data_IF_205737105644
#
_entry.id   IF_205737105644
#
_cell.length_a   1.000
_cell.length_b   1.000
_cell.length_c   1.000
_cell.angle_alpha   90.00
_cell.angle_beta   90.00
_cell.angle_gamma   90.00
#
_symmetry.space_group_name_H-M   'P 1'
#
loop_
_entity.id
_entity.type
_entity.pdbx_description
1 polymer ?
2 non-polymer ?
3 non-polymer ?
4 non-polymer ?
5 non-polymer ?
6 non-polymer ?
7 non-polymer ?
8 water ?
#
# COMPACT_ATOMS: atom_id res chain seq x y z
N UNK A 7 -7.74 15.35 -19.11
CA UNK A 7 -9.02 15.17 -18.37
C UNK A 7 -9.08 16.03 -17.10
N UNK A 8 -10.13 16.84 -17.00
CA UNK A 8 -10.33 17.76 -15.89
C UNK A 8 -10.79 17.04 -14.62
N UNK A 9 -11.35 15.84 -14.79
CA UNK A 9 -11.86 15.02 -13.68
C UNK A 9 -10.94 13.89 -13.23
N UNK A 10 -9.65 14.20 -13.06
CA UNK A 10 -8.68 13.22 -12.62
C UNK A 10 -8.19 13.54 -11.22
N UNK A 11 -8.46 12.62 -10.29
CA UNK A 11 -7.97 12.71 -8.91
C UNK A 11 -6.55 12.12 -8.83
N UNK A 12 -5.61 12.91 -8.31
CA UNK A 12 -4.22 12.48 -8.19
C UNK A 12 -3.90 11.79 -6.89
N UNK A 13 -2.70 11.24 -6.82
CA UNK A 13 -2.22 10.46 -5.67
C UNK A 13 -2.53 11.08 -4.31
N UNK A 14 -2.18 12.35 -4.13
CA UNK A 14 -2.33 13.05 -2.85
C UNK A 14 -3.78 13.17 -2.45
N UNK A 15 -4.62 13.53 -3.42
CA UNK A 15 -6.05 13.68 -3.19
C UNK A 15 -6.65 12.33 -2.84
N UNK A 16 -6.17 11.29 -3.51
CA UNK A 16 -6.62 9.94 -3.20
C UNK A 16 -6.27 9.55 -1.78
N UNK A 17 -5.01 9.76 -1.38
CA UNK A 17 -4.60 9.50 0.01
C UNK A 17 -5.41 10.33 0.99
N UNK A 18 -5.55 11.62 0.74
CA UNK A 18 -6.36 12.45 1.63
C UNK A 18 -7.79 11.93 1.81
N UNK A 19 -8.39 11.42 0.73
CA UNK A 19 -9.76 10.93 0.82
C UNK A 19 -9.89 9.59 1.49
N UNK A 20 -8.77 8.92 1.70
CA UNK A 20 -8.80 7.62 2.36
C UNK A 20 -8.64 7.72 3.88
N UNK A 21 -8.28 8.90 4.38
CA UNK A 21 -7.86 9.11 5.78
C UNK A 21 -8.86 8.62 6.81
N UNK A 22 -8.35 8.13 7.93
CA UNK A 22 -9.18 7.94 9.10
C UNK A 22 -9.49 9.32 9.65
N UNK A 23 -10.76 9.72 9.57
CA UNK A 23 -11.21 11.06 9.94
C UNK A 23 -12.72 11.04 10.09
N UNK A 24 -13.30 12.08 10.72
CA UNK A 24 -14.76 12.13 10.82
C UNK A 24 -15.42 12.37 9.45
N UNK A 25 -16.41 11.54 9.14
CA UNK A 25 -17.08 11.59 7.84
C UNK A 25 -18.58 11.66 8.04
N UNK A 26 -19.29 12.39 7.15
CA UNK A 26 -20.74 12.46 7.31
C UNK A 26 -21.38 11.15 6.88
N UNK A 27 -22.28 10.60 7.70
CA UNK A 27 -23.00 9.40 7.33
C UNK A 27 -24.49 9.51 7.65
N UNK A 28 -25.34 8.93 6.82
CA UNK A 28 -26.79 9.01 7.01
C UNK A 28 -27.22 7.91 7.97
N UNK A 29 -27.93 8.30 9.02
CA UNK A 29 -28.34 7.38 10.06
C UNK A 29 -29.84 7.48 10.26
N UNK A 30 -30.54 6.35 10.19
CA UNK A 30 -31.98 6.33 10.46
C UNK A 30 -32.26 6.64 11.93
N UNK A 31 -33.23 7.51 12.18
CA UNK A 31 -33.58 7.92 13.54
C UNK A 31 -34.02 6.73 14.39
N UNK A 32 -34.79 5.81 13.79
CA UNK A 32 -35.33 4.65 14.51
C UNK A 32 -34.25 3.67 15.01
N UNK A 33 -33.07 3.68 14.40
CA UNK A 33 -31.95 2.86 14.87
C UNK A 33 -30.92 3.66 15.70
N UNK A 34 -31.32 4.84 16.16
CA UNK A 34 -30.49 5.61 17.10
C UNK A 34 -31.20 5.75 18.45
N UNK A 35 -32.49 6.09 18.40
CA UNK A 35 -33.31 6.19 19.59
C UNK A 35 -34.29 5.01 19.62
N UNK A 36 -33.85 3.84 20.13
CA UNK A 36 -34.70 2.66 20.12
C UNK A 36 -35.80 2.70 21.20
N UNK A 37 -35.93 3.84 21.89
CA UNK A 37 -36.96 4.03 22.91
C UNK A 37 -38.19 4.75 22.35
N UNK A 38 -38.07 5.22 21.10
CA UNK A 38 -39.15 5.97 20.44
C UNK A 38 -39.51 5.45 19.04
N UNK A 39 -39.20 4.17 18.78
CA UNK A 39 -39.53 3.53 17.49
C UNK A 39 -41.05 3.40 17.28
N UNK A 40 -41.83 3.67 18.33
CA UNK A 40 -43.29 3.76 18.23
C UNK A 40 -43.74 5.03 17.50
N UNK A 41 -42.78 5.76 16.93
CA UNK A 41 -43.04 7.03 16.26
C UNK A 41 -42.21 7.19 14.98
N UNK A 42 -42.80 7.84 13.98
CA UNK A 42 -42.09 8.20 12.74
C UNK A 42 -41.66 9.65 12.83
N UNK A 43 -40.51 9.97 12.22
CA UNK A 43 -39.95 11.32 12.25
C UNK A 43 -39.74 11.92 10.88
N UNK A 44 -40.03 13.21 10.76
CA UNK A 44 -39.73 13.97 9.56
C UNK A 44 -38.60 14.96 9.85
N UNK A 45 -37.40 14.72 9.30
CA UNK A 45 -36.97 13.60 8.44
C UNK A 45 -36.68 12.29 9.20
N UNK A 46 -36.84 11.13 8.51
CA UNK A 46 -36.63 9.81 9.13
C UNK A 46 -35.18 9.44 9.37
N UNK A 47 -34.27 10.33 8.98
CA UNK A 47 -32.87 10.13 9.24
C UNK A 47 -32.08 11.44 9.27
N UNK A 48 -30.83 11.36 9.74
CA UNK A 48 -29.99 12.54 9.92
C UNK A 48 -28.57 12.24 9.46
N UNK A 49 -27.82 13.28 9.11
CA UNK A 49 -26.37 13.14 8.91
C UNK A 49 -25.63 13.38 10.22
N UNK A 50 -24.82 12.40 10.63
CA UNK A 50 -23.95 12.48 11.80
C UNK A 50 -22.51 12.31 11.35
N UNK A 51 -21.61 13.09 11.94
CA UNK A 51 -20.18 12.88 11.72
C UNK A 51 -19.74 11.67 12.52
N UNK A 52 -19.14 10.71 11.83
CA UNK A 52 -18.69 9.48 12.42
C UNK A 52 -17.36 9.17 11.78
N UNK A 53 -16.50 8.48 12.51
CA UNK A 53 -15.16 8.16 12.03
C UNK A 53 -15.19 7.08 10.97
N UNK A 54 -14.40 7.29 9.91
CA UNK A 54 -14.21 6.26 8.92
C UNK A 54 -13.09 6.61 7.98
N UNK A 55 -12.88 5.76 6.99
CA UNK A 55 -11.66 5.80 6.19
C UNK A 55 -10.98 4.50 6.51
N UNK A 56 -9.73 4.34 6.12
CA UNK A 56 -9.04 3.05 6.31
C UNK A 56 -7.61 3.26 6.81
N UNK A 57 -7.18 2.34 7.65
CA UNK A 57 -5.90 2.46 8.30
C UNK A 57 -4.83 1.79 7.45
N UNK A 58 -3.58 2.19 7.65
CA UNK A 58 -2.43 1.64 6.94
C UNK A 58 -2.22 0.16 7.19
N UNK A 59 -2.69 -0.30 8.35
CA UNK A 59 -2.36 -1.63 8.85
C UNK A 59 -3.66 -2.31 9.25
N UNK A 60 -3.86 -3.51 8.74
CA UNK A 60 -5.11 -4.21 8.98
C UNK A 60 -5.39 -4.50 10.46
N UNK A 61 -4.37 -4.49 11.31
CA UNK A 61 -4.57 -4.79 12.74
C UNK A 61 -5.12 -3.59 13.52
N UNK A 62 -5.22 -2.43 12.85
CA UNK A 62 -5.73 -1.20 13.44
C UNK A 62 -7.12 -0.89 12.92
N UNK A 63 -7.88 -0.15 13.72
CA UNK A 63 -9.22 0.26 13.40
C UNK A 63 -9.36 1.75 13.62
N UNK A 64 -10.13 2.39 12.74
CA UNK A 64 -10.33 3.84 12.78
C UNK A 64 -11.44 4.11 13.79
N UNK A 65 -11.06 4.67 14.94
CA UNK A 65 -12.00 4.82 16.08
C UNK A 65 -12.07 6.27 16.54
N UNK A 66 -13.20 6.68 17.16
CA UNK A 66 -13.29 8.07 17.60
C UNK A 66 -12.47 8.33 18.87
N UNK A 67 -11.72 9.43 18.86
CA UNK A 67 -10.94 9.80 20.02
C UNK A 67 -11.49 11.06 20.68
N UNK A 68 -12.44 11.71 20.00
CA UNK A 68 -13.18 12.83 20.56
C UNK A 68 -14.66 12.77 20.15
N UNK A 69 -15.54 13.00 21.12
CA UNK A 69 -16.98 12.84 20.93
C UNK A 69 -17.75 14.00 21.56
N UNK A 70 -18.74 14.51 20.86
CA UNK A 70 -19.58 15.58 21.40
C UNK A 70 -21.04 15.34 21.10
N UNK A 71 -21.94 15.91 21.90
CA UNK A 71 -23.36 15.86 21.63
C UNK A 71 -23.79 16.92 20.63
N UNK A 72 -24.76 16.55 19.78
CA UNK A 72 -25.42 17.50 18.90
C UNK A 72 -26.92 17.35 19.11
N UNK A 73 -27.62 18.47 19.25
CA UNK A 73 -29.05 18.43 19.34
C UNK A 73 -29.62 18.86 18.00
N UNK A 74 -30.73 18.24 17.61
CA UNK A 74 -31.41 18.55 16.34
C UNK A 74 -32.91 18.58 16.55
N UNK A 75 -33.57 19.54 15.90
CA UNK A 75 -35.02 19.59 15.82
C UNK A 75 -35.53 18.63 14.74
N UNK A 76 -36.57 17.86 15.08
CA UNK A 76 -37.22 16.94 14.13
C UNK A 76 -38.72 16.95 14.35
N UNK A 77 -39.48 16.80 13.26
CA UNK A 77 -40.93 16.73 13.35
C UNK A 77 -41.43 15.35 13.81
N UNK A 78 -42.29 15.36 14.82
CA UNK A 78 -42.90 14.14 15.35
C UNK A 78 -44.07 13.65 14.51
N UNK A 86 -45.66 17.93 18.25
CA UNK A 86 -44.98 18.78 17.26
C UNK A 86 -43.48 18.52 17.16
N UNK A 87 -42.72 19.61 17.15
CA UNK A 87 -41.25 19.56 17.00
C UNK A 87 -40.56 19.04 18.26
N UNK A 88 -39.59 18.14 18.05
CA UNK A 88 -38.89 17.51 19.15
C UNK A 88 -37.38 17.66 18.98
N UNK A 89 -36.69 17.87 20.09
CA UNK A 89 -35.23 17.90 20.11
C UNK A 89 -34.71 16.52 20.43
N UNK A 90 -33.89 15.98 19.54
CA UNK A 90 -33.21 14.73 19.80
C UNK A 90 -31.71 14.99 19.83
N UNK A 91 -31.04 14.26 20.73
CA UNK A 91 -29.61 14.41 20.90
C UNK A 91 -28.91 13.21 20.28
N UNK A 92 -27.75 13.46 19.69
CA UNK A 92 -26.99 12.45 18.99
C UNK A 92 -25.53 12.63 19.38
N UNK A 93 -24.71 11.58 19.23
CA UNK A 93 -23.27 11.69 19.47
C UNK A 93 -22.54 11.82 18.14
N UNK A 94 -21.68 12.83 18.04
CA UNK A 94 -20.84 12.99 16.85
C UNK A 94 -19.37 12.82 17.19
N UNK A 95 -18.59 12.41 16.21
CA UNK A 95 -17.16 12.19 16.33
C UNK A 95 -16.44 13.40 15.78
N UNK A 96 -15.55 14.01 16.59
CA UNK A 96 -14.81 15.20 16.14
C UNK A 96 -13.34 14.90 15.84
N UNK A 97 -12.87 13.73 16.23
CA UNK A 97 -11.48 13.33 16.00
C UNK A 97 -11.44 11.83 15.93
N UNK A 98 -10.52 11.28 15.15
CA UNK A 98 -10.37 9.82 15.00
C UNK A 98 -8.93 9.42 15.04
N UNK A 99 -8.65 8.13 15.25
CA UNK A 99 -7.30 7.64 15.23
C UNK A 99 -7.36 6.16 14.94
N UNK A 100 -6.35 5.65 14.25
CA UNK A 100 -6.17 4.21 14.11
C UNK A 100 -5.52 3.59 15.35
N UNK A 101 -6.29 2.75 16.02
CA UNK A 101 -5.89 2.12 17.26
C UNK A 101 -5.90 0.61 17.10
N UNK A 102 -5.03 -0.12 17.83
CA UNK A 102 -5.10 -1.57 17.85
C UNK A 102 -6.52 -2.09 18.05
N UNK A 103 -6.87 -3.14 17.30
CA UNK A 103 -8.20 -3.74 17.37
C UNK A 103 -8.42 -4.37 18.72
N UNK A 104 -9.62 -4.15 19.26
CA UNK A 104 -10.00 -4.62 20.58
C UNK A 104 -10.31 -6.13 20.57
N UNK A 105 -9.72 -6.88 21.51
CA UNK A 105 -10.07 -8.29 21.72
C UNK A 105 -10.59 -8.53 23.13
N UNK B 9 -24.54 24.58 19.76
CA UNK B 9 -26.03 24.71 19.94
C UNK B 9 -26.85 23.77 19.02
N UNK B 10 -28.17 23.93 19.09
CA UNK B 10 -29.16 23.09 18.38
C UNK B 10 -29.17 23.36 16.87
N UNK B 11 -29.21 22.28 16.08
CA UNK B 11 -29.46 22.40 14.64
C UNK B 11 -30.97 22.52 14.33
N UNK B 12 -31.33 23.64 13.69
CA UNK B 12 -32.73 23.89 13.31
C UNK B 12 -33.24 22.94 12.23
N UNK B 13 -34.56 22.77 12.20
CA UNK B 13 -35.21 21.79 11.32
C UNK B 13 -34.85 21.88 9.83
N UNK B 14 -34.79 23.09 9.28
CA UNK B 14 -34.39 23.30 7.88
C UNK B 14 -33.02 22.69 7.62
N UNK B 15 -32.06 22.98 8.51
CA UNK B 15 -30.71 22.43 8.39
C UNK B 15 -30.72 20.90 8.51
N UNK B 16 -31.58 20.38 9.38
CA UNK B 16 -31.68 18.93 9.61
C UNK B 16 -32.22 18.23 8.37
N UNK B 17 -33.28 18.80 7.80
CA UNK B 17 -33.90 18.31 6.57
C UNK B 17 -32.89 18.32 5.43
N UNK B 18 -32.25 19.45 5.21
CA UNK B 18 -31.22 19.60 4.18
C UNK B 18 -30.10 18.58 4.30
N UNK B 19 -29.84 18.12 5.53
CA UNK B 19 -28.80 17.14 5.77
C UNK B 19 -29.23 15.71 5.55
N UNK B 20 -30.55 15.49 5.50
CA UNK B 20 -31.09 14.15 5.28
C UNK B 20 -31.65 13.90 3.85
N UNK B 21 -31.60 14.92 2.99
CA UNK B 21 -32.19 14.81 1.66
C UNK B 21 -31.41 13.87 0.75
N UNK B 22 -32.13 13.31 -0.22
CA UNK B 22 -31.56 12.44 -1.24
C UNK B 22 -30.71 13.28 -2.18
N UNK B 23 -29.41 13.07 -2.14
CA UNK B 23 -28.46 13.85 -2.93
C UNK B 23 -27.17 13.05 -2.93
N UNK B 24 -26.22 13.42 -3.82
CA UNK B 24 -24.92 12.72 -3.76
C UNK B 24 -24.17 13.05 -2.45
N UNK B 25 -23.61 12.03 -1.83
CA UNK B 25 -22.91 12.16 -0.57
C UNK B 25 -21.65 11.31 -0.66
N UNK B 26 -20.54 11.76 0.00
CA UNK B 26 -19.33 10.95 0.04
C UNK B 26 -19.57 9.68 0.85
N UNK B 27 -19.00 8.58 0.37
CA UNK B 27 -19.11 7.31 1.06
C UNK B 27 -17.78 6.61 0.82
N UNK B 28 -17.27 5.92 1.85
CA UNK B 28 -16.01 5.21 1.74
C UNK B 28 -16.32 3.83 1.22
N UNK B 29 -15.65 3.44 0.14
CA UNK B 29 -15.91 2.18 -0.54
C UNK B 29 -14.56 1.45 -0.69
N UNK B 30 -14.55 0.12 -0.48
CA UNK B 30 -13.36 -0.69 -0.80
C UNK B 30 -13.09 -0.70 -2.30
N UNK B 31 -11.87 -0.40 -2.70
CA UNK B 31 -11.49 -0.35 -4.10
C UNK B 31 -11.69 -1.70 -4.80
N UNK B 32 -11.39 -2.80 -4.11
CA UNK B 32 -11.52 -4.10 -4.73
C UNK B 32 -12.95 -4.37 -5.17
N UNK B 33 -13.92 -3.86 -4.42
CA UNK B 33 -15.35 -4.03 -4.73
C UNK B 33 -15.81 -3.24 -5.96
N UNK B 34 -15.12 -2.14 -6.25
CA UNK B 34 -15.42 -1.32 -7.39
C UNK B 34 -14.79 -1.96 -8.63
N UNK B 35 -13.78 -2.80 -8.41
CA UNK B 35 -13.08 -3.46 -9.51
C UNK B 35 -12.87 -4.95 -9.28
N UNK B 36 -13.96 -5.73 -9.20
CA UNK B 36 -13.87 -7.16 -8.86
C UNK B 36 -13.03 -8.01 -9.81
N UNK B 37 -12.78 -7.47 -10.99
CA UNK B 37 -12.09 -8.22 -12.04
C UNK B 37 -10.57 -8.12 -11.84
N UNK B 38 -10.15 -7.17 -11.01
CA UNK B 38 -8.74 -7.05 -10.63
C UNK B 38 -8.48 -7.91 -9.39
N UNK B 39 -8.36 -9.21 -9.61
CA UNK B 39 -8.28 -10.22 -8.57
C UNK B 39 -6.79 -10.47 -8.28
N UNK B 40 -6.50 -11.18 -7.18
CA UNK B 40 -5.12 -11.45 -6.72
C UNK B 40 -4.26 -10.18 -6.63
N UNK B 41 -4.82 -9.09 -6.13
CA UNK B 41 -4.04 -7.87 -5.96
C UNK B 41 -4.55 -7.05 -4.78
N UNK B 42 -3.74 -6.11 -4.31
CA UNK B 42 -4.14 -5.22 -3.23
C UNK B 42 -4.13 -3.82 -3.75
N UNK B 43 -4.90 -2.95 -3.11
CA UNK B 43 -4.88 -1.52 -3.47
C UNK B 43 -4.46 -0.67 -2.30
N UNK B 44 -3.70 0.36 -2.60
CA UNK B 44 -3.26 1.30 -1.59
C UNK B 44 -3.53 2.71 -2.07
N UNK B 45 -4.40 3.45 -1.35
CA UNK B 45 -5.13 3.00 -0.16
C UNK B 45 -6.15 1.92 -0.56
N UNK B 46 -6.54 1.04 0.37
CA UNK B 46 -7.48 0.01 0.01
C UNK B 46 -8.93 0.52 -0.12
N UNK B 47 -9.16 1.79 0.23
CA UNK B 47 -10.49 2.38 0.21
C UNK B 47 -10.45 3.75 -0.44
N UNK B 48 -11.55 4.13 -1.09
CA UNK B 48 -11.69 5.47 -1.66
C UNK B 48 -13.02 6.09 -1.27
N UNK B 49 -13.05 7.42 -1.27
CA UNK B 49 -14.28 8.16 -1.10
C UNK B 49 -14.91 8.49 -2.47
N UNK B 50 -16.14 8.01 -2.67
CA UNK B 50 -16.89 8.26 -3.89
C UNK B 50 -18.19 8.98 -3.59
N UNK B 51 -18.58 9.89 -4.49
CA UNK B 51 -19.88 10.53 -4.39
C UNK B 51 -20.94 9.55 -4.85
N UNK B 52 -21.87 9.23 -3.96
CA UNK B 52 -22.92 8.27 -4.26
C UNK B 52 -24.22 8.77 -3.69
N UNK B 53 -25.32 8.42 -4.34
CA UNK B 53 -26.63 8.86 -3.90
C UNK B 53 -26.96 8.29 -2.52
N UNK B 54 -27.38 9.18 -1.64
CA UNK B 54 -27.64 8.83 -0.25
C UNK B 54 -28.61 9.82 0.38
N UNK B 55 -29.22 9.42 1.48
CA UNK B 55 -30.24 10.22 2.10
C UNK B 55 -31.47 9.40 2.39
N UNK B 56 -32.54 10.08 2.74
CA UNK B 56 -33.81 9.46 3.06
C UNK B 56 -34.90 10.02 2.17
N UNK B 57 -35.74 9.13 1.64
CA UNK B 57 -36.94 9.57 0.97
C UNK B 57 -38.08 9.67 1.98
N UNK B 58 -39.02 10.57 1.71
CA UNK B 58 -40.13 10.84 2.60
C UNK B 58 -41.18 9.72 2.67
N UNK B 59 -40.89 8.58 2.01
CA UNK B 59 -41.88 7.52 1.83
C UNK B 59 -41.18 6.18 1.72
N UNK B 60 -41.70 5.20 2.46
CA UNK B 60 -41.19 3.84 2.47
C UNK B 60 -41.12 3.18 1.08
N UNK B 61 -41.98 3.65 0.17
CA UNK B 61 -42.08 3.09 -1.19
C UNK B 61 -41.12 3.75 -2.18
N UNK B 62 -40.28 4.66 -1.70
CA UNK B 62 -39.34 5.40 -2.54
C UNK B 62 -37.88 5.08 -2.19
N UNK B 63 -37.02 5.09 -3.19
CA UNK B 63 -35.60 4.90 -2.98
C UNK B 63 -34.81 6.01 -3.66
N UNK B 64 -33.67 6.32 -3.06
CA UNK B 64 -32.82 7.40 -3.51
C UNK B 64 -31.84 6.81 -4.49
N UNK B 65 -31.98 7.19 -5.76
CA UNK B 65 -31.21 6.55 -6.84
C UNK B 65 -30.62 7.60 -7.78
N UNK B 66 -29.51 7.25 -8.46
CA UNK B 66 -28.88 8.18 -9.40
C UNK B 66 -29.70 8.45 -10.64
N UNK B 67 -29.75 9.72 -11.05
CA UNK B 67 -30.32 10.11 -12.32
C UNK B 67 -29.25 10.70 -13.23
N UNK B 68 -28.03 10.83 -12.71
CA UNK B 68 -26.90 11.36 -13.46
C UNK B 68 -25.60 10.86 -12.83
N UNK B 69 -24.75 10.28 -13.65
CA UNK B 69 -23.50 9.68 -13.19
C UNK B 69 -22.34 10.31 -13.94
N UNK B 70 -21.12 10.04 -13.48
CA UNK B 70 -19.92 10.49 -14.20
C UNK B 70 -18.78 9.53 -13.88
N UNK B 71 -17.89 9.32 -14.84
CA UNK B 71 -16.73 8.49 -14.62
C UNK B 71 -15.55 9.39 -14.23
N UNK B 72 -14.86 9.02 -13.16
CA UNK B 72 -13.69 9.76 -12.71
C UNK B 72 -12.52 8.81 -12.56
N UNK B 73 -11.34 9.27 -13.01
CA UNK B 73 -10.10 8.49 -12.95
C UNK B 73 -9.34 8.87 -11.67
N UNK B 74 -8.94 7.87 -10.89
CA UNK B 74 -8.09 8.08 -9.72
C UNK B 74 -6.79 7.31 -9.81
N UNK B 75 -5.67 7.96 -9.47
CA UNK B 75 -4.41 7.24 -9.35
C UNK B 75 -4.22 6.58 -7.98
N UNK B 76 -4.06 5.27 -7.98
CA UNK B 76 -3.91 4.44 -6.79
C UNK B 76 -2.59 3.72 -6.91
N UNK B 77 -2.10 3.15 -5.80
CA UNK B 77 -0.98 2.24 -5.87
C UNK B 77 -1.55 0.84 -5.91
N UNK B 78 -1.20 0.11 -6.98
CA UNK B 78 -1.70 -1.24 -7.15
C UNK B 78 -0.61 -2.10 -7.74
N UNK B 79 -0.98 -2.94 -8.70
CA UNK B 79 -0.05 -3.87 -9.30
C UNK B 79 0.32 -3.45 -10.71
N UNK B 80 1.57 -3.70 -11.07
CA UNK B 80 2.04 -3.57 -12.43
C UNK B 80 1.89 -4.90 -13.18
N UNK B 81 2.33 -4.89 -14.43
CA UNK B 81 2.29 -6.05 -15.31
C UNK B 81 2.92 -7.29 -14.72
N UNK B 82 3.98 -7.10 -13.93
CA UNK B 82 4.68 -8.21 -13.28
C UNK B 82 4.10 -8.57 -11.94
N UNK B 83 3.06 -7.85 -11.53
CA UNK B 83 2.47 -8.11 -10.20
C UNK B 83 3.24 -7.39 -9.09
N UNK B 84 4.21 -6.56 -9.48
CA UNK B 84 4.94 -5.72 -8.55
C UNK B 84 4.05 -4.57 -8.08
N UNK B 85 4.56 -3.77 -7.14
CA UNK B 85 3.90 -2.56 -6.75
C UNK B 85 4.07 -1.58 -7.88
N UNK B 86 2.97 -0.98 -8.30
CA UNK B 86 3.04 0.05 -9.35
C UNK B 86 1.76 0.85 -9.37
N UNK B 87 1.85 2.10 -9.80
CA UNK B 87 0.67 2.96 -9.89
C UNK B 87 -0.32 2.43 -10.95
N UNK B 88 -1.62 2.65 -10.70
CA UNK B 88 -2.69 2.35 -11.66
C UNK B 88 -3.68 3.48 -11.70
N UNK B 89 -3.95 4.04 -12.88
CA UNK B 89 -5.12 4.91 -13.04
C UNK B 89 -6.35 4.05 -13.28
N UNK B 90 -7.34 4.16 -12.41
CA UNK B 90 -8.58 3.40 -12.54
C UNK B 90 -9.78 4.32 -12.59
N UNK B 91 -10.90 3.83 -13.14
CA UNK B 91 -12.09 4.64 -13.36
C UNK B 91 -13.15 4.25 -12.36
N UNK B 92 -13.87 5.24 -11.84
CA UNK B 92 -14.90 5.02 -10.83
C UNK B 92 -16.17 5.78 -11.20
N UNK B 93 -17.31 5.22 -10.85
CA UNK B 93 -18.58 5.87 -11.10
C UNK B 93 -18.93 6.75 -9.90
N UNK B 94 -19.18 8.04 -10.15
CA UNK B 94 -19.70 8.97 -9.13
C UNK B 94 -21.11 9.39 -9.52
N UNK B 95 -21.96 9.63 -8.54
CA UNK B 95 -23.28 10.14 -8.82
C UNK B 95 -23.30 11.66 -8.74
N UNK B 96 -23.87 12.30 -9.76
CA UNK B 96 -23.96 13.76 -9.82
C UNK B 96 -25.37 14.31 -9.55
N UNK B 97 -26.38 13.47 -9.71
CA UNK B 97 -27.76 13.85 -9.41
C UNK B 97 -28.53 12.62 -8.96
N UNK B 98 -29.55 12.84 -8.12
CA UNK B 98 -30.26 11.75 -7.48
C UNK B 98 -31.72 12.09 -7.37
N UNK B 99 -32.57 11.10 -7.18
CA UNK B 99 -34.00 11.37 -7.06
C UNK B 99 -34.69 10.29 -6.25
N UNK B 100 -35.79 10.66 -5.62
CA UNK B 100 -36.64 9.70 -4.92
C UNK B 100 -37.69 9.12 -5.89
N UNK B 101 -37.42 7.88 -6.30
CA UNK B 101 -38.17 7.17 -7.33
C UNK B 101 -38.79 5.90 -6.74
N UNK B 102 -39.97 5.49 -7.26
CA UNK B 102 -40.64 4.28 -6.74
C UNK B 102 -39.82 3.02 -6.99
N UNK B 103 -40.06 1.98 -6.19
CA UNK B 103 -39.35 0.70 -6.36
C UNK B 103 -39.96 -0.21 -7.43
N UNK C 7 20.98 18.23 -1.48
CA UNK C 7 21.03 16.80 -1.09
C UNK C 7 20.56 15.88 -2.23
N UNK C 8 21.50 15.51 -3.10
CA UNK C 8 21.22 14.59 -4.21
C UNK C 8 21.05 13.15 -3.74
N UNK C 9 21.37 12.90 -2.46
CA UNK C 9 21.21 11.58 -1.85
C UNK C 9 19.77 11.32 -1.37
N UNK C 10 18.82 11.54 -2.28
CA UNK C 10 17.42 11.37 -1.97
C UNK C 10 16.70 10.67 -3.12
N UNK C 11 16.00 9.58 -2.80
CA UNK C 11 15.30 8.79 -3.80
C UNK C 11 13.78 9.05 -3.74
N UNK C 12 13.22 9.44 -4.87
CA UNK C 12 11.78 9.72 -4.96
C UNK C 12 10.94 8.46 -5.11
N UNK C 13 9.62 8.66 -5.02
CA UNK C 13 8.62 7.59 -5.07
C UNK C 13 8.76 6.61 -6.24
N UNK C 14 8.95 7.16 -7.44
CA UNK C 14 9.02 6.35 -8.64
C UNK C 14 10.27 5.49 -8.65
N UNK C 15 11.40 6.07 -8.26
CA UNK C 15 12.66 5.34 -8.14
C UNK C 15 12.56 4.26 -7.06
N UNK C 16 11.85 4.57 -5.97
CA UNK C 16 11.62 3.58 -4.90
C UNK C 16 10.84 2.38 -5.42
N UNK C 17 9.71 2.63 -6.10
CA UNK C 17 8.93 1.57 -6.76
C UNK C 17 9.74 0.79 -7.78
N UNK C 18 10.47 1.50 -8.64
CA UNK C 18 11.32 0.80 -9.62
C UNK C 18 12.25 -0.17 -8.91
N UNK C 19 12.85 0.25 -7.80
CA UNK C 19 13.82 -0.58 -7.10
C UNK C 19 13.23 -1.71 -6.28
N UNK C 20 11.93 -1.67 -6.06
CA UNK C 20 11.22 -2.77 -5.39
C UNK C 20 10.74 -3.89 -6.34
N UNK C 21 10.74 -3.63 -7.65
CA UNK C 21 10.15 -4.52 -8.66
C UNK C 21 10.62 -5.97 -8.58
N UNK C 22 9.73 -6.89 -8.90
CA UNK C 22 10.10 -8.27 -9.13
C UNK C 22 10.80 -8.34 -10.48
N UNK C 23 12.11 -8.60 -10.49
CA UNK C 23 12.91 -8.65 -11.71
C UNK C 23 14.19 -9.37 -11.42
N UNK C 24 14.98 -9.71 -12.46
CA UNK C 24 16.26 -10.35 -12.20
C UNK C 24 17.23 -9.36 -11.56
N UNK C 25 17.90 -9.83 -10.51
CA UNK C 25 18.81 -9.01 -9.75
C UNK C 25 20.09 -9.79 -9.50
N UNK C 26 21.24 -9.10 -9.53
CA UNK C 26 22.48 -9.83 -9.30
C UNK C 26 22.60 -10.24 -7.84
N UNK C 27 22.99 -11.49 -7.60
CA UNK C 27 23.28 -11.98 -6.26
C UNK C 27 24.60 -12.74 -6.22
N UNK C 28 25.29 -12.65 -5.10
CA UNK C 28 26.55 -13.38 -4.88
C UNK C 28 26.24 -14.78 -4.36
N UNK C 29 26.82 -15.79 -5.01
CA UNK C 29 26.61 -17.17 -4.60
C UNK C 29 27.96 -17.88 -4.47
N UNK C 30 28.15 -18.65 -3.38
CA UNK C 30 29.39 -19.41 -3.23
C UNK C 30 29.44 -20.57 -4.21
N UNK C 31 30.56 -20.69 -4.92
CA UNK C 31 30.74 -21.73 -5.93
C UNK C 31 30.62 -23.15 -5.34
N UNK C 32 31.23 -23.37 -4.17
CA UNK C 32 31.21 -24.67 -3.49
C UNK C 32 29.79 -25.11 -3.09
N UNK C 33 28.91 -24.14 -2.87
CA UNK C 33 27.50 -24.39 -2.59
C UNK C 33 26.75 -24.89 -3.83
N UNK C 34 27.02 -24.26 -4.98
CA UNK C 34 26.31 -24.55 -6.23
C UNK C 34 26.67 -25.91 -6.84
N UNK C 35 27.94 -26.30 -6.67
CA UNK C 35 28.43 -27.56 -7.24
C UNK C 35 28.97 -28.48 -6.13
N UNK C 36 28.07 -29.24 -5.48
CA UNK C 36 28.48 -30.15 -4.41
C UNK C 36 29.22 -31.42 -4.89
N UNK C 37 30.05 -31.29 -5.92
CA UNK C 37 30.77 -32.44 -6.49
C UNK C 37 32.17 -32.09 -7.00
N UNK C 40 33.55 -30.96 -3.14
CA UNK C 40 34.10 -29.71 -3.65
C UNK C 40 35.61 -29.61 -3.44
N UNK C 41 36.15 -28.41 -3.62
CA UNK C 41 37.59 -28.14 -3.49
C UNK C 41 37.87 -26.63 -3.39
N UNK C 42 39.13 -26.25 -3.60
CA UNK C 42 39.54 -24.85 -3.69
C UNK C 42 39.05 -24.22 -4.99
N UNK C 43 38.33 -23.11 -4.88
CA UNK C 43 37.86 -22.39 -6.06
C UNK C 43 38.21 -20.91 -6.01
N UNK C 44 38.73 -20.40 -7.12
CA UNK C 44 39.12 -18.99 -7.22
C UNK C 44 38.57 -18.33 -8.49
N UNK C 45 37.65 -17.35 -8.34
CA UNK C 45 37.03 -16.86 -7.11
C UNK C 45 36.20 -17.93 -6.40
N UNK C 46 36.07 -17.84 -5.06
CA UNK C 46 35.23 -18.77 -4.32
C UNK C 46 33.75 -18.47 -4.48
N UNK C 47 33.44 -17.36 -5.14
CA UNK C 47 32.05 -16.94 -5.33
C UNK C 47 31.78 -16.31 -6.72
N UNK C 48 30.52 -16.33 -7.12
CA UNK C 48 30.10 -15.90 -8.45
C UNK C 48 28.83 -15.05 -8.36
N UNK C 49 28.68 -14.09 -9.28
CA UNK C 49 27.46 -13.27 -9.38
C UNK C 49 26.47 -13.85 -10.42
N UNK C 50 25.25 -14.17 -9.96
CA UNK C 50 24.21 -14.71 -10.82
C UNK C 50 22.98 -13.81 -10.82
N UNK C 51 22.35 -13.66 -11.98
CA UNK C 51 21.07 -12.98 -12.04
C UNK C 51 19.97 -13.91 -11.54
N UNK C 52 19.23 -13.46 -10.53
CA UNK C 52 18.15 -14.23 -9.96
C UNK C 52 16.99 -13.28 -9.71
N UNK C 53 15.78 -13.82 -9.77
CA UNK C 53 14.60 -13.03 -9.55
C UNK C 53 14.52 -12.64 -8.10
N UNK C 54 14.22 -11.36 -7.86
CA UNK C 54 13.91 -10.89 -6.53
C UNK C 54 13.22 -9.56 -6.62
N UNK C 55 12.82 -9.03 -5.47
CA UNK C 55 12.00 -7.81 -5.38
C UNK C 55 10.82 -8.28 -4.59
N UNK C 56 9.75 -7.50 -4.53
CA UNK C 56 8.55 -7.91 -3.78
C UNK C 56 7.28 -7.67 -4.56
N UNK C 57 6.32 -8.56 -4.37
CA UNK C 57 5.07 -8.51 -5.11
C UNK C 57 4.04 -7.65 -4.38
N UNK C 58 3.08 -7.13 -5.13
CA UNK C 58 2.00 -6.29 -4.60
C UNK C 58 1.19 -7.04 -3.56
N UNK C 59 1.09 -8.35 -3.73
CA UNK C 59 0.13 -9.14 -2.97
C UNK C 59 0.90 -10.26 -2.28
N UNK C 60 0.63 -10.46 -1.00
CA UNK C 60 1.35 -11.47 -0.22
C UNK C 60 1.13 -12.92 -0.67
N UNK C 61 0.07 -13.15 -1.44
CA UNK C 61 -0.24 -14.51 -1.91
C UNK C 61 0.53 -14.86 -3.18
N UNK C 62 1.32 -13.93 -3.69
CA UNK C 62 2.11 -14.10 -4.90
C UNK C 62 3.60 -14.15 -4.60
N UNK C 63 4.37 -14.76 -5.50
CA UNK C 63 5.80 -14.89 -5.33
C UNK C 63 6.54 -14.47 -6.60
N UNK C 64 7.67 -13.82 -6.44
CA UNK C 64 8.46 -13.39 -7.58
C UNK C 64 9.30 -14.57 -8.06
N UNK C 65 8.90 -15.16 -9.18
CA UNK C 65 9.52 -16.41 -9.67
C UNK C 65 10.06 -16.24 -11.09
N UNK C 66 11.11 -17.02 -11.46
CA UNK C 66 11.67 -16.89 -12.80
C UNK C 66 10.74 -17.47 -13.88
N UNK C 67 10.53 -16.71 -14.96
CA UNK C 67 9.69 -17.18 -16.06
C UNK C 67 10.51 -17.49 -17.30
N UNK C 68 11.77 -17.07 -17.25
CA UNK C 68 12.77 -17.45 -18.24
C UNK C 68 14.09 -17.75 -17.56
N UNK C 69 14.73 -18.83 -18.03
CA UNK C 69 15.96 -19.36 -17.46
C UNK C 69 16.94 -19.74 -18.56
N UNK C 70 18.19 -19.32 -18.44
CA UNK C 70 19.22 -19.70 -19.39
C UNK C 70 20.46 -20.20 -18.69
N UNK C 71 21.37 -20.80 -19.45
CA UNK C 71 22.66 -21.22 -18.92
C UNK C 71 23.74 -20.20 -19.18
N UNK C 72 24.63 -20.06 -18.21
CA UNK C 72 25.82 -19.25 -18.36
C UNK C 72 27.03 -20.10 -18.00
N UNK C 73 28.03 -20.10 -18.86
CA UNK C 73 29.29 -20.74 -18.54
C UNK C 73 30.27 -19.68 -18.05
N UNK C 74 31.01 -20.03 -17.00
CA UNK C 74 32.04 -19.16 -16.42
C UNK C 74 33.29 -19.99 -16.18
N UNK C 75 34.45 -19.42 -16.51
CA UNK C 75 35.72 -20.11 -16.23
C UNK C 75 36.35 -19.67 -14.90
N UNK C 76 36.77 -20.65 -14.10
CA UNK C 76 37.34 -20.44 -12.78
C UNK C 76 38.65 -21.21 -12.59
N UNK C 77 39.52 -20.69 -11.72
CA UNK C 77 40.77 -21.37 -11.37
C UNK C 77 40.58 -22.30 -10.16
N UNK C 78 40.93 -23.56 -10.34
CA UNK C 78 40.89 -24.56 -9.28
C UNK C 78 41.90 -25.73 -9.52
N UNK C 87 42.44 -24.78 -14.14
CA UNK C 87 41.41 -23.96 -14.76
C UNK C 87 40.24 -24.81 -15.28
N UNK C 88 39.02 -24.36 -15.02
CA UNK C 88 37.82 -25.12 -15.36
C UNK C 88 36.70 -24.21 -15.83
N UNK C 89 35.76 -24.76 -16.60
CA UNK C 89 34.54 -24.06 -16.99
C UNK C 89 33.34 -24.65 -16.26
N UNK C 90 32.53 -23.79 -15.66
CA UNK C 90 31.37 -24.24 -14.89
C UNK C 90 30.10 -23.54 -15.38
N UNK C 91 29.00 -24.28 -15.35
CA UNK C 91 27.72 -23.81 -15.86
C UNK C 91 26.75 -23.47 -14.74
N UNK C 92 26.02 -22.38 -14.91
CA UNK C 92 25.08 -21.89 -13.91
C UNK C 92 23.77 -21.55 -14.60
N UNK C 93 22.68 -21.51 -13.84
CA UNK C 93 21.39 -21.04 -14.37
C UNK C 93 21.18 -19.61 -13.95
N UNK C 94 20.82 -18.77 -14.91
CA UNK C 94 20.47 -17.39 -14.66
C UNK C 94 19.01 -17.16 -14.99
N UNK C 95 18.45 -16.10 -14.41
CA UNK C 95 17.06 -15.75 -14.59
C UNK C 95 17.01 -14.54 -15.51
N UNK C 96 16.26 -14.64 -16.61
CA UNK C 96 16.23 -13.54 -17.61
C UNK C 96 14.95 -12.72 -17.52
N UNK C 97 13.93 -13.32 -16.92
CA UNK C 97 12.62 -12.68 -16.77
C UNK C 97 11.96 -13.24 -15.52
N UNK C 98 11.09 -12.43 -14.89
CA UNK C 98 10.40 -12.80 -13.63
C UNK C 98 8.96 -12.36 -13.65
N UNK C 99 8.13 -12.95 -12.77
CA UNK C 99 6.75 -12.56 -12.69
C UNK C 99 6.26 -12.98 -11.33
N UNK C 100 5.32 -12.22 -10.77
CA UNK C 100 4.61 -12.61 -9.57
C UNK C 100 3.48 -13.57 -9.87
N UNK C 101 3.58 -14.78 -9.34
CA UNK C 101 2.63 -15.85 -9.58
C UNK C 101 2.11 -16.37 -8.26
N UNK C 102 0.85 -16.87 -8.22
CA UNK C 102 0.30 -17.42 -6.99
C UNK C 102 1.27 -18.40 -6.35
N UNK C 103 1.30 -18.44 -5.01
CA UNK C 103 2.24 -19.28 -4.27
C UNK C 103 1.90 -20.75 -4.47
N UNK C 104 2.93 -21.55 -4.75
CA UNK C 104 2.78 -23.00 -4.85
C UNK C 104 2.66 -23.63 -3.45
N UNK C 105 1.53 -24.27 -3.17
CA UNK C 105 1.32 -24.96 -1.90
C UNK C 105 1.12 -26.46 -2.08
N UNK C 106 1.57 -27.25 -1.10
CA UNK C 106 1.36 -28.71 -1.10
C UNK C 106 0.52 -29.11 0.12
N UNK D 10 30.09 -18.09 -22.86
CA UNK D 10 31.19 -18.27 -21.86
C UNK D 10 31.79 -16.91 -21.51
N UNK D 11 31.55 -16.46 -20.28
CA UNK D 11 32.12 -15.20 -19.78
C UNK D 11 33.60 -15.37 -19.41
N UNK D 12 34.42 -14.42 -19.87
CA UNK D 12 35.87 -14.46 -19.71
C UNK D 12 36.35 -14.35 -18.27
N UNK D 13 37.53 -14.92 -18.02
CA UNK D 13 38.17 -14.93 -16.71
C UNK D 13 38.34 -13.54 -16.10
N UNK D 14 38.60 -12.55 -16.95
CA UNK D 14 38.73 -11.16 -16.54
C UNK D 14 37.43 -10.63 -15.95
N UNK D 15 36.31 -10.97 -16.58
CA UNK D 15 34.98 -10.50 -16.15
C UNK D 15 34.45 -11.25 -14.92
N UNK D 16 34.76 -12.55 -14.83
CA UNK D 16 34.33 -13.38 -13.70
C UNK D 16 35.00 -12.95 -12.40
N UNK D 17 36.28 -12.59 -12.50
CA UNK D 17 37.07 -12.14 -11.37
C UNK D 17 36.55 -10.80 -10.85
N UNK D 18 36.46 -9.82 -11.74
CA UNK D 18 35.96 -8.49 -11.36
C UNK D 18 34.45 -8.46 -11.16
N UNK D 19 33.80 -9.59 -11.44
CA UNK D 19 32.38 -9.77 -11.15
C UNK D 19 32.13 -10.23 -9.71
N UNK D 20 33.14 -10.87 -9.12
CA UNK D 20 33.07 -11.39 -7.75
C UNK D 20 33.79 -10.49 -6.71
N UNK D 21 34.23 -9.31 -7.17
CA UNK D 21 34.94 -8.32 -6.36
C UNK D 21 34.15 -7.93 -5.12
N UNK D 22 34.86 -7.69 -4.01
CA UNK D 22 34.24 -7.11 -2.81
C UNK D 22 34.00 -5.62 -3.06
N UNK D 23 32.72 -5.25 -3.07
CA UNK D 23 32.29 -3.92 -3.49
C UNK D 23 30.83 -3.69 -3.07
N UNK D 24 30.34 -2.44 -3.18
CA UNK D 24 28.92 -2.24 -2.86
C UNK D 24 28.04 -2.91 -3.91
N UNK D 25 27.07 -3.69 -3.46
CA UNK D 25 26.17 -4.38 -4.38
C UNK D 25 24.74 -4.18 -3.92
N UNK D 26 23.79 -4.02 -4.88
CA UNK D 26 22.37 -3.87 -4.55
C UNK D 26 21.83 -5.14 -3.92
N UNK D 27 21.09 -5.00 -2.82
CA UNK D 27 20.35 -6.13 -2.26
C UNK D 27 18.99 -5.66 -1.77
N UNK D 28 18.01 -6.56 -1.86
CA UNK D 28 16.63 -6.26 -1.47
C UNK D 28 16.50 -6.57 0.02
N UNK D 29 16.01 -5.59 0.78
CA UNK D 29 15.81 -5.76 2.23
C UNK D 29 14.39 -5.34 2.64
N UNK D 30 13.78 -6.06 3.61
CA UNK D 30 12.47 -5.63 4.12
C UNK D 30 12.57 -4.28 4.83
N UNK D 31 11.69 -3.35 4.51
CA UNK D 31 11.75 -2.01 5.09
C UNK D 31 11.51 -2.03 6.61
N UNK D 32 10.70 -2.97 7.09
CA UNK D 32 10.41 -3.06 8.50
C UNK D 32 11.68 -3.39 9.29
N UNK D 33 12.57 -4.18 8.72
CA UNK D 33 13.79 -4.59 9.42
C UNK D 33 14.83 -3.48 9.52
N UNK D 34 14.77 -2.54 8.59
CA UNK D 34 15.61 -1.37 8.65
C UNK D 34 15.09 -0.37 9.68
N UNK D 35 13.78 -0.44 9.97
CA UNK D 35 13.14 0.54 10.84
C UNK D 35 12.25 -0.14 11.87
N UNK D 36 12.84 -0.97 12.74
CA UNK D 36 12.01 -1.81 13.62
C UNK D 36 11.22 -1.03 14.68
N UNK D 37 11.56 0.25 14.88
CA UNK D 37 10.89 1.10 15.86
C UNK D 37 9.52 1.55 15.35
N UNK D 38 9.36 1.53 14.04
CA UNK D 38 8.08 1.83 13.37
C UNK D 38 7.20 0.58 13.40
N UNK D 39 6.61 0.32 14.56
CA UNK D 39 5.89 -0.92 14.80
C UNK D 39 4.43 -0.72 14.41
N UNK D 40 3.67 -1.81 14.29
CA UNK D 40 2.22 -1.77 13.97
C UNK D 40 1.91 -0.95 12.71
N UNK D 41 2.71 -1.12 11.67
CA UNK D 41 2.45 -0.43 10.42
C UNK D 41 2.99 -1.26 9.28
N UNK D 42 2.62 -0.87 8.06
CA UNK D 42 3.05 -1.54 6.84
C UNK D 42 3.77 -0.53 5.99
N UNK D 43 4.61 -1.02 5.09
CA UNK D 43 5.32 -0.16 4.14
C UNK D 43 5.00 -0.59 2.70
N UNK D 44 4.84 0.39 1.84
CA UNK D 44 4.55 0.14 0.43
C UNK D 44 5.52 0.95 -0.40
N UNK D 45 6.45 0.29 -1.11
CA UNK D 45 6.66 -1.15 -1.19
C UNK D 45 7.25 -1.64 0.13
N UNK D 46 7.04 -2.93 0.47
CA UNK D 46 7.54 -3.47 1.74
C UNK D 46 9.03 -3.81 1.71
N UNK D 47 9.65 -3.67 0.53
CA UNK D 47 11.06 -3.97 0.32
C UNK D 47 11.72 -2.86 -0.47
N UNK D 48 12.99 -2.57 -0.17
CA UNK D 48 13.79 -1.61 -0.95
C UNK D 48 15.11 -2.23 -1.31
N UNK D 49 15.75 -1.68 -2.34
CA UNK D 49 17.10 -2.08 -2.73
C UNK D 49 18.11 -1.08 -2.15
N UNK D 50 19.11 -1.59 -1.44
CA UNK D 50 20.15 -0.79 -0.83
C UNK D 50 21.49 -1.33 -1.25
N UNK D 51 22.47 -0.45 -1.38
CA UNK D 51 23.84 -0.85 -1.63
C UNK D 51 24.50 -1.28 -0.33
N UNK D 52 24.96 -2.51 -0.30
CA UNK D 52 25.65 -3.07 0.86
C UNK D 52 26.87 -3.81 0.35
N UNK D 53 27.88 -3.91 1.19
CA UNK D 53 29.11 -4.58 0.78
C UNK D 53 28.90 -6.07 0.64
N UNK D 54 29.37 -6.60 -0.48
CA UNK D 54 29.27 -8.01 -0.76
C UNK D 54 30.27 -8.39 -1.82
N UNK D 55 30.39 -9.69 -2.06
CA UNK D 55 31.47 -10.23 -2.87
C UNK D 55 32.21 -11.22 -2.00
N UNK D 56 33.37 -11.67 -2.45
CA UNK D 56 34.17 -12.56 -1.64
C UNK D 56 35.65 -12.17 -1.59
N UNK D 57 36.29 -12.50 -0.49
CA UNK D 57 37.70 -12.21 -0.29
C UNK D 57 38.56 -13.39 -0.72
N UNK D 58 39.74 -13.09 -1.25
CA UNK D 58 40.67 -14.13 -1.68
C UNK D 58 41.58 -14.62 -0.56
N UNK D 59 41.06 -14.57 0.67
CA UNK D 59 41.73 -15.13 1.85
C UNK D 59 40.67 -15.63 2.82
N UNK D 60 40.94 -16.79 3.43
CA UNK D 60 40.00 -17.48 4.30
C UNK D 60 39.58 -16.65 5.54
N UNK D 61 40.57 -16.03 6.19
CA UNK D 61 40.33 -15.27 7.43
C UNK D 61 40.01 -13.78 7.21
N UNK D 62 39.91 -13.37 5.96
CA UNK D 62 39.47 -12.01 5.62
C UNK D 62 37.94 -11.95 5.58
N UNK D 63 37.41 -10.74 5.38
CA UNK D 63 35.97 -10.50 5.40
C UNK D 63 35.68 -9.21 4.63
N UNK D 64 34.59 -9.18 3.89
CA UNK D 64 34.21 -8.01 3.10
C UNK D 64 33.31 -7.09 3.90
N UNK D 65 33.85 -5.93 4.29
CA UNK D 65 33.15 -4.96 5.15
C UNK D 65 33.20 -3.53 4.60
N UNK D 66 32.22 -2.68 5.00
CA UNK D 66 32.20 -1.28 4.59
C UNK D 66 33.31 -0.44 5.22
N UNK D 67 33.97 0.35 4.37
CA UNK D 67 34.91 1.36 4.84
C UNK D 67 34.39 2.75 4.50
N UNK D 68 33.06 2.87 4.37
CA UNK D 68 32.41 4.14 4.05
C UNK D 68 30.92 3.89 3.83
N UNK D 69 30.12 4.67 4.55
CA UNK D 69 28.67 4.54 4.56
C UNK D 69 28.05 5.90 4.28
N UNK D 70 26.79 5.91 3.82
CA UNK D 70 26.08 7.15 3.54
C UNK D 70 24.63 6.96 3.94
N UNK D 71 24.02 8.00 4.50
CA UNK D 71 22.58 7.98 4.73
C UNK D 71 21.86 8.61 3.54
N UNK D 72 20.83 7.91 3.08
CA UNK D 72 20.07 8.27 1.90
C UNK D 72 18.61 8.28 2.34
N UNK D 73 17.88 9.33 1.98
CA UNK D 73 16.43 9.39 2.24
C UNK D 73 15.65 8.75 1.06
N UNK D 74 14.58 8.02 1.37
CA UNK D 74 13.69 7.44 0.34
C UNK D 74 12.26 7.73 0.73
N UNK D 75 11.47 8.24 -0.22
CA UNK D 75 10.05 8.42 0.04
C UNK D 75 9.26 7.14 -0.19
N UNK D 76 8.39 6.80 0.72
CA UNK D 76 7.56 5.62 0.52
C UNK D 76 6.25 5.75 1.24
N UNK D 77 5.36 4.81 0.95
CA UNK D 77 4.01 4.87 1.44
C UNK D 77 3.96 4.07 2.72
N UNK D 78 3.71 4.80 3.81
CA UNK D 78 3.58 4.20 5.12
C UNK D 78 2.40 4.84 5.82
N UNK D 79 2.59 5.13 7.12
CA UNK D 79 1.51 5.61 7.98
C UNK D 79 1.68 7.09 8.32
N UNK D 80 0.57 7.82 8.34
CA UNK D 80 0.56 9.19 8.78
C UNK D 80 0.36 9.24 10.32
N UNK D 81 0.20 10.45 10.85
CA UNK D 81 0.03 10.64 12.28
C UNK D 81 -1.17 9.91 12.85
N UNK D 82 -2.16 9.63 12.00
CA UNK D 82 -3.41 9.04 12.46
C UNK D 82 -3.43 7.56 12.22
N UNK D 83 -2.35 7.02 11.66
CA UNK D 83 -2.28 5.62 11.31
C UNK D 83 -2.88 5.32 9.93
N UNK D 84 -3.34 6.38 9.26
CA UNK D 84 -3.85 6.32 7.90
C UNK D 84 -2.68 6.12 6.96
N UNK D 85 -2.99 5.83 5.70
CA UNK D 85 -1.99 5.76 4.65
C UNK D 85 -1.44 7.16 4.41
N UNK D 86 -0.13 7.29 4.46
CA UNK D 86 0.51 8.58 4.20
C UNK D 86 1.91 8.34 3.75
N UNK D 87 2.41 9.22 2.89
CA UNK D 87 3.81 9.19 2.49
C UNK D 87 4.74 9.41 3.69
N UNK D 88 5.90 8.74 3.70
CA UNK D 88 6.92 8.90 4.72
C UNK D 88 8.32 8.98 4.14
N UNK D 89 9.04 10.05 4.43
CA UNK D 89 10.49 10.10 4.12
C UNK D 89 11.27 9.41 5.24
N UNK D 90 12.06 8.41 4.88
CA UNK D 90 12.86 7.64 5.85
C UNK D 90 14.31 7.51 5.40
N UNK D 91 15.21 7.32 6.36
CA UNK D 91 16.65 7.28 6.12
C UNK D 91 17.17 5.85 6.13
N UNK D 92 18.09 5.57 5.21
CA UNK D 92 18.67 4.26 5.06
C UNK D 92 20.17 4.38 4.88
N UNK D 93 20.91 3.37 5.35
CA UNK D 93 22.37 3.37 5.20
C UNK D 93 22.78 2.65 3.91
N UNK D 94 23.57 3.33 3.07
CA UNK D 94 24.14 2.74 1.86
C UNK D 94 25.65 2.66 1.99
N UNK D 95 26.26 1.59 1.51
CA UNK D 95 27.71 1.50 1.46
C UNK D 95 28.24 2.05 0.14
N UNK D 96 29.24 2.94 0.26
CA UNK D 96 29.94 3.54 -0.89
C UNK D 96 31.30 2.90 -1.13
N UNK D 97 31.94 2.40 -0.07
CA UNK D 97 33.25 1.76 -0.15
C UNK D 97 33.31 0.49 0.69
N UNK D 98 34.12 -0.47 0.25
CA UNK D 98 34.26 -1.77 0.93
C UNK D 98 35.66 -2.25 0.82
N UNK D 99 36.09 -3.08 1.77
CA UNK D 99 37.45 -3.63 1.73
C UNK D 99 37.50 -5.02 2.36
N UNK D 100 38.43 -5.86 1.89
CA UNK D 100 38.74 -7.15 2.51
C UNK D 100 39.67 -6.98 3.72
N UNK D 101 39.11 -7.18 4.91
CA UNK D 101 39.72 -6.77 6.18
C UNK D 101 39.49 -7.84 7.26
N UNK D 102 40.55 -8.19 8.04
CA UNK D 102 40.49 -9.28 9.02
C UNK D 102 39.43 -9.09 10.10
X LIG E 1 -13.33 -2.07 10.39
X LIG F 1 -3.39 16.07 17.77
X LIG F 1 -4.37 15.56 18.74
X LIG F 1 -4.00 15.94 16.45
X LIG F 1 -3.07 17.46 18.06
X LIG F 1 -2.11 15.33 17.78
X LIG G 1 -0.70 4.72 14.98
X LIG G 1 0.16 4.40 13.94
X LIG G 1 0.73 3.13 13.91
X LIG G 1 0.40 2.22 14.92
X LIG G 1 -0.45 2.55 15.97
X LIG G 1 -1.02 3.82 15.98
X LIG G 1 -1.33 6.05 15.04
X LIG G 1 -2.59 6.09 15.31
X LIG G 1 -0.57 7.13 14.84
X LIG H 1 2.09 -5.78 11.64
X LIG H 1 0.66 -5.98 11.11
X LIG H 1 3.04 -6.73 10.90
X LIG H 1 2.21 -6.01 13.15
X LIG H 1 2.52 -4.41 11.38
X LIG H 1 0.03 -7.16 11.57
X LIG H 1 3.15 -6.34 9.55
X LIG H 1 1.26 -5.28 13.90
X LIG I 1 -11.08 17.35 4.60
X LIG I 1 -9.80 17.25 5.20
X LIG I 1 -12.14 17.10 5.65
X LIG I 1 -12.68 15.81 5.50
X LIG I 1 -13.26 18.13 5.49
X LIG I 1 -14.10 18.10 6.62
X LIG J 1 -2.49 15.42 -7.19
X LIG J 1 -3.42 15.07 -6.19
X LIG J 1 -1.05 15.24 -6.72
X LIG J 1 -0.24 16.24 -7.31
X LIG J 1 -0.51 13.88 -7.14
X LIG J 1 0.87 13.81 -6.86
X LIG K 1 -6.63 -9.95 4.81
X LIG K 1 -7.19 -11.10 4.22
X LIG K 1 -7.74 -8.99 5.24
X LIG K 1 -8.36 -8.40 4.11
X LIG K 1 -7.17 -7.91 6.15
X LIG K 1 -6.29 -7.06 5.45
X LIG L 1 -16.24 14.71 -9.56
X LIG L 1 -16.69 15.65 -10.51
X LIG L 1 -17.06 14.87 -8.29
X LIG L 1 -16.29 14.45 -7.17
X LIG L 1 -18.32 14.02 -8.40
X LIG L 1 -19.36 14.78 -9.00
X LIG M 1 -18.86 6.72 -18.55
X LIG M 1 -20.29 7.10 -18.95
X LIG M 1 -21.04 5.85 -19.42
X LIG M 1 -20.30 5.23 -20.61
X LIG M 1 -18.83 5.01 -20.24
X LIG M 1 -18.05 4.52 -21.47
X LIG M 1 -21.58 8.99 -18.10
X LIG M 1 -23.08 9.05 -17.99
X LIG M 1 -21.02 7.80 -17.90
X LIG M 1 -22.39 6.13 -19.74
X LIG M 1 -20.92 4.01 -20.99
X LIG M 1 -18.23 6.19 -19.72
X LIG M 1 -17.55 3.22 -21.22
X LIG M 1 -20.94 10.02 -18.38
X LIG N 1 -0.18 -10.88 -11.69
X LIG N 1 -0.47 -12.21 -11.40
X LIG N 1 -1.52 -12.52 -10.53
X LIG N 1 -2.22 -11.47 -9.94
X LIG N 1 -1.91 -10.14 -10.19
X LIG N 1 -0.88 -9.83 -11.10
X LIG N 1 0.91 -10.60 -12.62
X LIG N 1 0.71 -9.72 -13.51
X LIG N 1 2.04 -11.34 -12.54
X LIG O 1 -33.39 26.84 11.30
X LIG O 1 -32.46 26.44 10.30
X LIG O 1 -34.78 26.99 10.68
X LIG O 1 -35.33 28.24 11.04
X LIG O 1 -35.71 25.85 11.13
X LIG O 1 -36.07 25.98 12.49
X LIG P 1 7.40 -3.97 -12.81
X LIG P 1 6.72 -2.76 -12.59
X LIG P 1 7.63 -4.19 -14.31
X LIG P 1 6.57 -4.97 -14.82
X LIG P 1 8.98 -4.86 -14.56
X LIG P 1 9.01 -6.16 -14.02
X LIG Q 1 -23.88 1.79 -8.21
X LIG Q 1 -23.68 0.51 -7.64
X LIG Q 1 -22.83 2.09 -9.26
X LIG Q 1 -23.22 3.23 -9.99
X LIG Q 1 -22.66 0.91 -10.22
X LIG Q 1 -21.52 1.12 -11.03
X LIG R 1 9.31 -15.17 -0.88
X LIG S 1 8.87 11.10 -8.08
X LIG T 1 6.41 -9.72 -21.69
X LIG T 1 6.49 -9.20 -23.05
X LIG T 1 5.09 -9.33 -21.21
X LIG T 1 6.61 -11.17 -21.71
X LIG T 1 7.44 -9.12 -20.85
X LIG U 1 -6.17 -12.23 -2.33
X LIG U 1 -4.92 -12.67 -1.56
X LIG U 1 -6.53 -13.22 -3.45
X LIG U 1 -6.00 -10.83 -2.93
X LIG U 1 -7.31 -12.17 -1.42
X LIG U 1 -4.40 -11.67 -0.70
X LIG U 1 -5.46 -14.06 -3.84
X LIG U 1 -6.06 -9.87 -1.91
X LIG V 1 16.72 -22.30 -11.40
X LIG V 1 16.08 -21.05 -11.50
X LIG V 1 17.65 -22.33 -10.20
X LIG V 1 18.39 -23.53 -10.23
X LIG V 1 16.84 -22.25 -8.90
X LIG V 1 17.68 -22.37 -7.76
X LIG W 1 24.64 9.41 8.77
X LIG W 1 26.17 9.42 8.93
X LIG W 1 26.51 8.86 10.32
X LIG W 1 25.84 9.71 11.39
X LIG W 1 24.37 10.05 11.09
X LIG W 1 23.96 11.22 11.96
X LIG W 1 27.70 9.24 7.04
X LIG W 1 29.13 8.77 7.14
X LIG W 1 26.84 8.68 7.87
X LIG W 1 27.90 8.80 10.51
X LIG W 1 25.90 9.04 12.64
X LIG W 1 24.16 10.37 9.71
X LIG W 1 22.76 10.93 12.64
X LIG W 1 27.38 10.11 6.21
X LIG X 1 -1.74 -7.07 4.02
X LIG X 1 -3.00 -7.15 4.62
X LIG X 1 -3.40 -8.32 5.29
X LIG X 1 -2.54 -9.43 5.36
X LIG X 1 -1.28 -9.35 4.76
X LIG X 1 -0.88 -8.19 4.10
X LIG X 1 -1.30 -5.81 3.30
X LIG X 1 -0.34 -5.87 2.47
X LIG X 1 -1.90 -4.64 3.53
#
# INVERSE_FOLDING_TARGET
EAEAEFDSNTKGWSEVLKGSECKPRPIVVPVSETHPELTSQRFNPPCVTLMRCGGCCNDESLECVPTEEVNVTMELLGASGSGSNGMQRLSFVEHKKCDCRPRFTTTPPTTTRPPRRRRVDHHHHHH
EAEAEFDSNTKGWSEVLKGSECKPRPIVVPVSETHPELTSQRFNPPCVTLMRCGGCCNDESLECVPTEEVNVTMELLGASGSGSNGMQRLSFVEHKKCDCRPRFTTTPPTTTRPPRRRRVDHHHHHH
EAEAEFDSNTKGWSEVLKGSECKPRPIVVPVSETHPELTSQRFNPPCVTLMRCGGCCNDESLECVPTEEVNVTMELLGASGSGSNGMQRLSFVEHKKCDCRPRFTTTPPTTTRPPRRRRVDHHHHHH
EAEAEFDSNTKGWSEVLKGSECKPRPIVVPVSETHPELTSQRFNPPCVTLMRCGGCCNDESLECVPTEEVNVTMELLGASGSGSNGMQRLSFVEHKKCDCRPRFTTTPPTTTRPPRRRRVDHHHHHH
CL CL
SO4 S O1 O2 O3 O4
BEN C1 C2 C3 C4 C5 C6 C N1 N2
TRS C C1 C2 C3 N O1 O2 O3
GOL C1 O1 C2 O2 C3 O3
GOL C1 O1 C2 O2 C3 O3
GOL C1 O1 C2 O2 C3 O3
GOL C1 O1 C2 O2 C3 O3
NAG C1 C2 C3 C4 C5 C6 C7 C8 N2 O3 O4 O5 O6 O7
BEN C1 C2 C3 C4 C5 C6 C N1 N2
GOL C1 O1 C2 O2 C3 O3
GOL C1 O1 C2 O2 C3 O3
GOL C1 O1 C2 O2 C3 O3
CL CL
CL CL
SO4 S O1 O2 O3 O4
TRS C C1 C2 C3 N O1 O2 O3
GOL C1 O1 C2 O2 C3 O3
NAG C1 C2 C3 C4 C5 C6 C7 C8 N2 O3 O4 O5 O6 O7
BEN C1 C2 C3 C4 C5 C6 C N1 N2
#
